data_IF_870687417442
#
_entry.id   IF_870687417442
#
_cell.length_a   1.000
_cell.length_b   1.000
_cell.length_c   1.000
_cell.angle_alpha   90.00
_cell.angle_beta   90.00
_cell.angle_gamma   90.00
#
_symmetry.space_group_name_H-M   'P 1'
#
loop_
_entity.id
_entity.type
_entity.pdbx_description
1 polymer ?
#
# COMPACT_ATOMS: atom_id res chain seq x y z
N UNK A 1 0.73 -2.34 12.89
CA UNK A 1 -0.80 -1.90 13.18
C UNK A 1 -1.47 -2.83 11.97
N UNK A 2 -3.44 -2.95 11.89
CA UNK A 2 -3.91 -3.88 11.40
C UNK A 2 -3.78 -3.41 10.19
N UNK A 3 -3.96 -2.05 9.71
CA UNK A 3 -3.43 -1.77 8.17
C UNK A 3 -2.45 -2.58 7.22
N UNK A 4 -1.05 -2.13 7.71
CA UNK A 4 -0.01 -2.90 7.30
C UNK A 4 -0.17 -4.50 7.37
N UNK A 5 -0.38 -5.02 8.39
CA UNK A 5 -0.15 -6.43 8.29
C UNK A 5 -1.56 -7.07 6.93
N UNK A 6 -2.55 -6.21 6.88
CA UNK A 6 -3.43 -6.87 5.85
C UNK A 6 -2.57 -6.40 4.45
N UNK A 7 -2.00 -5.57 4.08
CA UNK A 7 -0.88 -4.79 3.17
C UNK A 7 -0.28 -5.90 2.78
N UNK A 8 0.46 -6.60 3.78
CA UNK A 8 1.66 -7.38 4.11
C UNK A 8 1.53 -8.45 3.03
N UNK A 9 0.21 -9.22 3.86
CA UNK A 9 -0.41 -10.89 3.64
C UNK A 9 -0.71 -10.62 2.23
N UNK A 10 -1.47 -9.58 1.17
CA UNK A 10 -1.80 -8.97 0.14
C UNK A 10 -0.68 -9.48 -0.87
N UNK A 11 0.16 -8.33 -0.36
CA UNK A 11 1.16 -8.04 -1.32
C UNK A 11 2.14 -9.63 -1.77
N UNK A 12 2.13 -10.24 -0.15
CA UNK A 12 3.04 -11.53 -0.45
C UNK A 12 2.22 -12.80 -1.23
N UNK A 13 0.78 -12.52 -1.32
CA UNK A 13 -0.16 -13.30 -2.10
C UNK A 13 -0.09 -12.90 -3.83
N UNK A 14 -0.31 -11.71 -3.61
CA UNK A 14 0.23 -11.08 -5.13
C UNK A 14 1.57 -11.67 -5.79
N UNK A 15 2.82 -12.35 -4.67
CA UNK A 15 4.05 -12.37 -5.20
C UNK A 15 5.19 -11.30 -5.36
N UNK A 16 4.86 -10.63 -4.11
CA UNK A 16 6.05 -9.58 -3.60
C UNK A 16 7.46 -10.27 -3.62
N UNK A 17 8.36 -9.80 -4.09
CA UNK A 17 9.70 -10.78 -3.84
C UNK A 17 10.08 -10.32 -2.78
N UNK A 18 10.36 -8.94 -1.92
CA UNK A 18 11.12 -8.40 -0.88
C UNK A 18 10.31 -7.48 -0.34
N UNK A 19 9.60 -8.46 0.97
CA UNK A 19 8.62 -7.15 1.92
C UNK A 19 9.33 -6.85 3.07
N UNK A 20 9.59 -6.09 3.72
CA UNK A 20 10.18 -5.74 4.76
C UNK A 20 9.23 -5.02 5.68
N UNK A 21 9.26 -5.38 6.98
CA UNK A 21 7.99 -4.88 7.40
C UNK A 21 8.60 -4.18 8.64
N UNK A 22 8.05 -2.73 8.94
CA UNK A 22 8.80 -2.05 10.21
C UNK A 22 7.77 -1.55 11.21
N UNK A 23 8.31 -1.61 12.66
CA UNK A 23 7.26 -0.62 13.55
C UNK A 23 8.26 -0.06 14.39
N UNK A 24 7.48 0.68 15.13
CA UNK A 24 8.34 2.28 16.00
C UNK A 24 9.37 1.55 16.73
N UNK A 25 9.89 0.21 16.68
CA UNK A 25 11.22 -0.74 16.99
C UNK A 25 12.18 -0.75 15.83
N UNK A 26 11.89 -0.58 15.19
CA UNK A 26 12.79 -1.04 13.59
C UNK A 26 12.00 -1.72 12.43
N UNK A 27 13.09 -3.02 11.93
CA UNK A 27 12.42 -4.30 11.00
C UNK A 27 11.78 -4.79 12.15
N UNK A 28 11.03 -6.01 11.89
CA UNK A 28 9.89 -7.04 11.77
C UNK A 28 10.95 -7.73 11.26
N UNK A 29 11.54 -9.16 12.32
CA UNK A 29 12.29 -9.97 12.14
C UNK A 29 12.45 -11.03 13.16
N UNK A 30 13.09 -11.97 12.45
CA UNK A 30 13.57 -13.33 13.64
C UNK A 30 14.13 -13.00 14.49
N UNK A 31 15.38 -11.92 14.17
CA UNK A 31 16.24 -10.99 15.44
C UNK A 31 15.44 -10.86 16.81
N UNK A 32 14.24 -10.44 16.12
CA UNK A 32 13.38 -9.50 17.78
C UNK A 32 13.00 -10.94 18.58
N UNK A 33 13.12 -10.41 19.70
CA UNK A 33 12.69 -11.08 20.89
C UNK A 33 11.24 -10.49 21.61
N UNK A 34 10.24 -9.09 21.03
CA UNK A 34 9.42 -8.52 21.85
C UNK A 34 8.31 -8.36 21.15
N UNK A 35 8.48 -9.41 19.73
CA UNK A 35 7.14 -9.74 19.17
C UNK A 35 5.84 -10.22 19.73
N UNK A 36 5.08 -9.21 19.62
CA UNK A 36 3.98 -10.18 20.20
C UNK A 36 3.21 -11.27 19.35
N UNK A 37 2.10 -11.99 19.53
CA UNK A 37 1.59 -13.04 18.50
C UNK A 37 1.21 -12.83 16.97
N UNK A 38 0.79 -11.73 17.32
CA UNK A 38 0.28 -10.96 15.69
C UNK A 38 1.42 -10.75 14.93
N UNK A 39 2.77 -10.11 15.37
CA UNK A 39 3.65 -9.49 14.66
C UNK A 39 4.66 -11.25 14.62
N UNK A 40 4.59 -11.99 15.36
CA UNK A 40 5.14 -13.08 15.14
C UNK A 40 4.50 -13.80 13.93
N UNK A 41 2.96 -14.09 13.81
CA UNK A 41 2.57 -14.78 12.55
C UNK A 41 2.87 -13.78 11.21
N UNK A 42 2.87 -12.44 11.58
CA UNK A 42 3.56 -11.71 10.29
C UNK A 42 4.67 -12.51 9.53
N UNK A 43 5.81 -12.92 10.09
CA UNK A 43 7.16 -13.35 10.04
C UNK A 43 6.63 -14.38 8.73
N UNK A 44 5.88 -14.85 8.51
CA UNK A 44 5.57 -15.84 7.54
C UNK A 44 5.09 -15.28 6.13
N UNK A 45 5.08 -14.10 6.35
CA UNK A 45 4.55 -13.36 4.80
C UNK A 45 5.89 -12.56 4.51
N UNK A 46 6.95 -12.26 5.45
CA UNK A 46 8.20 -11.69 5.64
C UNK A 46 9.00 -12.58 4.80
N UNK A 47 9.44 -12.12 3.45
CA UNK A 47 10.75 -13.35 2.58
C UNK A 47 11.99 -12.38 2.79
N UNK A 48 12.13 -11.69 3.68
CA UNK A 48 13.41 -11.38 3.97
C UNK A 48 13.34 -10.98 5.46
N UNK A 49 14.77 -11.20 5.83
CA UNK A 49 14.93 -11.11 7.64
C UNK A 49 15.84 -9.85 7.93
N UNK A 50 15.51 -8.70 7.27
CA UNK A 50 16.38 -7.43 7.36
C UNK A 50 16.62 -6.98 9.00
N UNK A 51 17.35 -6.30 9.59
CA UNK A 51 17.34 -5.93 10.82
C UNK A 51 18.05 -4.59 10.58
N UNK A 52 17.43 -3.83 11.34
CA UNK A 52 17.57 -2.45 11.54
C UNK A 52 16.56 -1.47 11.91
N UNK A 53 16.81 0.16 11.94
CA UNK A 53 15.43 0.82 11.87
C UNK A 53 15.10 1.22 10.11
N UNK A 54 14.13 1.81 10.64
CA UNK A 54 13.24 2.47 9.19
C UNK A 54 14.36 2.77 8.61
N UNK A 55 15.30 3.92 8.64
CA UNK A 55 16.38 4.42 7.83
C UNK A 55 17.15 3.36 6.98
N UNK A 56 17.69 2.27 7.91
CA UNK A 56 18.54 1.22 7.25
C UNK A 56 17.85 0.36 6.35
N UNK A 57 16.55 0.36 6.50
CA UNK A 57 15.56 -0.39 5.84
C UNK A 57 15.14 0.20 4.24
N UNK A 58 15.07 1.42 4.51
CA UNK A 58 14.77 1.89 3.52
C UNK A 58 15.92 2.68 2.24
N UNK A 59 16.90 1.92 2.31
CA UNK A 59 18.19 2.03 1.75
C UNK A 59 17.54 1.09 0.54
N UNK A 60 18.05 1.78 -1.09
CA UNK A 60 17.89 0.55 -2.37
C UNK A 60 16.49 0.24 -2.23
N UNK A 61 15.65 0.99 -1.33
CA UNK A 61 13.86 0.51 -1.16
C UNK A 61 13.21 1.00 -2.48
N UNK A 62 12.42 -0.20 -3.36
CA UNK A 62 11.83 0.13 -4.51
C UNK A 62 10.57 1.22 -4.25
N UNK A 63 9.91 0.46 -2.92
CA UNK A 63 8.94 1.13 -2.68
C UNK A 63 8.27 1.43 -1.47
N UNK A 64 7.96 2.29 -0.73
CA UNK A 64 7.44 2.60 1.00
C UNK A 64 6.04 2.77 0.65
N UNK A 65 5.42 1.95 1.42
CA UNK A 65 4.06 2.00 2.41
C UNK A 65 4.12 2.60 3.58
N UNK A 66 3.65 3.76 3.91
CA UNK A 66 3.25 3.99 5.06
C UNK A 66 1.53 4.14 5.53
N UNK A 67 1.39 3.70 6.26
CA UNK A 67 0.16 3.63 7.25
C UNK A 67 -0.04 3.93 8.90
N UNK A 68 1.43 4.81 9.11
CA UNK A 68 1.66 5.21 10.52
C UNK A 68 1.16 6.58 10.93
N UNK A 69 2.15 7.27 10.91
CA UNK A 69 1.84 8.81 11.22
C UNK A 69 2.70 9.87 10.51
N UNK A 70 2.48 11.25 10.73
CA UNK A 70 2.62 12.50 9.87
C UNK A 70 4.26 12.60 10.10
N UNK A 71 4.82 13.04 8.98
CA UNK A 71 6.38 13.39 8.76
C UNK A 71 7.32 12.23 8.94
N UNK A 72 7.17 10.72 9.18
CA UNK A 72 7.89 9.95 9.56
C UNK A 72 8.69 9.67 8.42
N UNK A 73 8.37 10.01 7.12
CA UNK A 73 9.69 9.75 5.87
C UNK A 73 9.75 11.56 5.82
N UNK A 74 11.55 11.35 5.76
CA UNK A 74 12.03 13.14 5.20
C UNK A 74 12.51 12.92 3.69
N UNK A 75 12.68 13.96 3.33
CA UNK A 75 13.48 13.93 2.02
C UNK A 75 14.63 13.23 1.60
N UNK A 76 15.55 13.24 3.11
CA UNK A 76 16.67 12.70 2.84
C UNK A 76 16.69 11.59 2.43
N UNK A 77 15.84 10.55 3.47
CA UNK A 77 15.04 9.38 3.40
C UNK A 77 15.13 8.82 2.14
N UNK A 78 14.19 9.44 1.29
CA UNK A 78 13.80 9.22 -0.11
C UNK A 78 14.68 9.66 -0.98
N UNK A 79 16.13 10.29 -0.49
CA UNK A 79 17.27 10.02 -1.67
C UNK A 79 18.15 8.84 -1.37
N UNK A 80 17.71 8.33 -0.46
CA UNK A 80 18.21 6.80 -0.17
C UNK A 80 17.70 5.22 -0.79
N UNK A 81 16.45 5.84 -1.12
CA UNK A 81 15.65 4.75 -1.59
C UNK A 81 16.34 4.68 -2.84
N UNK A 82 16.05 3.50 -3.72
CA UNK A 82 16.04 2.96 -5.30
C UNK A 82 16.04 4.18 -6.30
N UNK A 83 16.24 4.29 -7.21
CA UNK A 83 16.00 5.06 -8.47
C UNK A 83 14.67 5.20 -9.07
N UNK A 84 14.08 6.40 -8.75
CA UNK A 84 12.75 6.44 -8.97
C UNK A 84 11.52 5.72 -8.31
N UNK A 85 11.67 5.95 -6.92
CA UNK A 85 10.75 5.06 -5.55
C UNK A 85 9.24 5.48 -6.10
N UNK A 86 8.65 4.55 -5.62
CA UNK A 86 7.30 4.62 -5.27
C UNK A 86 6.72 5.44 -3.61
N UNK A 87 5.99 5.59 -3.36
CA UNK A 87 5.19 6.52 -2.14
C UNK A 87 3.93 6.25 -2.33
N UNK A 88 3.72 5.40 -1.32
CA UNK A 88 2.36 5.45 -0.79
C UNK A 88 2.30 6.12 0.99
N UNK A 89 1.93 7.80 1.11
CA UNK A 89 1.95 7.93 2.30
C UNK A 89 0.31 7.90 2.90
N UNK A 90 0.08 7.11 3.53
CA UNK A 90 -1.26 7.36 3.64
C UNK A 90 -1.75 7.47 5.05
N UNK A 91 -0.83 8.09 5.94
CA UNK A 91 -1.06 8.11 7.18
C UNK A 91 -2.18 9.51 6.87
N UNK A 92 -3.00 10.03 8.32
CA UNK A 92 -4.37 10.82 8.00
C UNK A 92 -4.51 11.37 9.29
N UNK A 93 -4.64 12.46 9.36
CA UNK A 93 -5.22 13.54 8.20
C UNK A 93 -3.77 14.20 7.38
N UNK A 94 -2.44 13.75 7.89
CA UNK A 94 -0.90 14.47 7.47
C UNK A 94 -0.40 12.98 7.27
N UNK A 95 0.07 12.89 5.54
CA UNK A 95 0.71 11.63 5.12
C UNK A 95 2.23 11.55 6.20
N UNK A 96 3.19 11.15 5.96
CA UNK A 96 4.16 10.20 6.16
C UNK A 96 5.30 11.35 5.78
N UNK A 97 5.31 12.06 4.04
CA UNK A 97 5.62 12.61 3.35
C UNK A 97 4.68 14.10 2.68
N UNK A 98 4.78 15.11 2.55
CA UNK A 98 3.84 16.05 1.93
C UNK A 98 4.19 15.56 0.18
N UNK A 99 3.40 15.43 -0.79
CA UNK A 99 3.81 15.29 -2.04
C UNK A 99 4.69 15.58 -2.44
N UNK A 100 4.41 17.48 -2.87
CA UNK A 100 6.08 17.76 -3.03
C UNK A 100 7.25 17.71 -2.44
N UNK A 101 7.14 17.45 -1.37
CA UNK A 101 8.48 17.13 -0.44
C UNK A 101 9.23 15.85 -1.17
N UNK A 102 8.11 14.79 -1.70
CA UNK A 102 8.49 13.67 -2.39
C UNK A 102 8.70 13.81 -3.72
N UNK A 103 8.58 14.73 -4.35
CA UNK A 103 9.18 14.76 -5.71
C UNK A 103 10.07 15.64 -5.67
N UNK A 104 10.22 16.49 -4.76
CA UNK A 104 11.51 17.20 -4.84
C UNK A 104 12.82 16.28 -4.46
N UNK A 105 12.75 15.32 -3.84
CA UNK A 105 13.10 14.58 -2.88
C UNK A 105 13.75 13.10 -4.31
N UNK A 106 12.80 12.65 -5.30
CA UNK A 106 13.25 12.06 -6.45
C UNK A 106 12.21 10.76 -6.61
N UNK A 107 11.24 11.35 -5.97
CA UNK A 107 10.00 10.23 -5.94
C UNK A 107 9.46 10.29 -7.26
N UNK A 108 9.47 8.87 -7.90
CA UNK A 108 8.69 8.93 -9.14
C UNK A 108 7.17 9.12 -9.38
N UNK A 109 6.35 8.32 -8.06
CA UNK A 109 4.97 8.45 -7.87
C UNK A 109 5.12 8.52 -6.79
N UNK A 110 3.93 9.34 -6.53
CA UNK A 110 3.44 9.60 -4.65
C UNK A 110 1.71 9.53 -4.95
N UNK A 111 1.28 8.38 -4.05
CA UNK A 111 0.26 8.60 -3.29
C UNK A 111 -0.44 8.37 -1.96
N UNK A 112 -1.46 9.89 -1.73
CA UNK A 112 -2.06 9.95 -0.14
C UNK A 112 -3.65 9.56 -0.10
N UNK A 113 -3.99 9.58 0.73
CA UNK A 113 -5.30 9.30 1.36
C UNK A 113 -6.57 10.18 1.07
N UNK A 114 -5.20 12.05 0.51
CA UNK A 114 -6.02 12.97 0.57
C UNK A 114 -6.62 13.72 -0.80
N UNK A 115 -7.59 14.34 -0.65
CA UNK A 115 -8.34 14.30 -2.12
C UNK A 115 -7.77 15.62 -2.66
N UNK A 116 -6.85 16.11 -2.40
CA UNK A 116 -6.58 17.58 -2.67
C UNK A 116 -4.83 17.35 -3.65
N UNK A 117 -4.79 16.11 -3.62
CA UNK A 117 -3.26 15.61 -4.35
C UNK A 117 -3.64 14.47 -5.24
N UNK A 118 -3.21 14.40 -6.39
CA UNK A 118 -2.92 13.19 -7.55
C UNK A 118 -3.13 11.64 -6.68
N UNK A 119 -3.32 10.77 -7.29
CA UNK A 119 -3.37 9.62 -7.10
C UNK A 119 -3.58 9.08 -5.73
N UNK A 120 -5.11 9.52 -5.11
CA UNK A 120 -5.65 9.64 -4.09
C UNK A 120 -5.74 8.22 -3.69
N UNK A 121 -5.44 7.65 -2.69
CA UNK A 121 -6.09 6.11 -2.19
C UNK A 121 -7.05 6.24 -1.44
N UNK A 122 -7.89 5.84 -1.44
CA UNK A 122 -9.63 6.18 -1.10
C UNK A 122 -10.23 4.81 -0.66
N UNK A 123 -10.99 4.33 0.42
CA UNK A 123 -11.69 3.26 0.66
C UNK A 123 -12.98 3.30 -0.56
N UNK A 124 -13.51 4.36 -1.14
CA UNK A 124 -14.35 4.70 -2.22
C UNK A 124 -14.09 3.67 -3.62
N UNK A 125 -13.04 3.39 -3.82
CA UNK A 125 -12.10 2.69 -4.99
C UNK A 125 -13.08 1.78 -4.82
N UNK A 126 -12.65 0.99 -3.82
CA UNK A 126 -13.15 -0.57 -3.91
C UNK A 126 -14.41 -0.95 -3.38
N UNK A 127 -14.45 -0.36 -2.21
CA UNK A 127 -15.39 -0.56 -1.42
C UNK A 127 -17.63 -0.92 -1.94
N UNK A 128 -17.53 0.38 -3.28
CA UNK A 128 -18.77 -0.02 -3.07
C UNK A 128 -19.20 -1.21 -4.41
N UNK A 129 -18.00 -1.10 -5.13
CA UNK A 129 -17.73 -2.41 -5.97
C UNK A 129 -17.64 -3.55 -5.02
N UNK A 130 -16.98 -3.82 -4.34
CA UNK A 130 -17.37 -4.87 -3.07
C UNK A 130 -18.65 -5.59 -2.99
N UNK A 131 -19.46 -4.56 -2.57
CA UNK A 131 -20.59 -4.72 -1.84
C UNK A 131 -21.58 -5.16 -2.84
N UNK A 132 -21.49 -4.53 -4.20
CA UNK A 132 -22.27 -4.44 -4.87
C UNK A 132 -22.32 -6.05 -5.80
N UNK A 133 -20.48 -6.34 -5.74
CA UNK A 133 -20.68 -7.94 -6.67
C UNK A 133 -21.32 -8.95 -5.07
N UNK A 134 -20.61 -8.77 -4.72
CA UNK A 134 -21.29 -9.63 -3.13
C UNK A 134 -22.39 -10.00 -3.15
N UNK A 135 -23.51 -8.89 -3.11
CA UNK A 135 -24.72 -8.78 -3.45
C UNK A 135 -25.49 -9.56 -4.18
N UNK A 136 -24.79 -9.23 -5.83
CA UNK A 136 -25.13 -9.47 -7.01
C UNK A 136 -25.00 -11.37 -7.38
N UNK A 137 -23.71 -11.63 -6.67
CA UNK A 137 -23.23 -13.07 -6.69
C UNK A 137 -23.77 -13.95 -5.37
N UNK A 138 -24.18 -13.41 -4.56
CA UNK A 138 -24.79 -13.99 -3.30
C UNK A 138 -23.52 -14.78 -2.49
N UNK A 139 -22.07 -13.56 -2.33
CA UNK A 139 -21.01 -14.21 -1.55
C UNK A 139 -20.93 -14.25 -0.15
N UNK A 140 -20.85 -15.27 0.30
CA UNK A 140 -21.57 -15.40 1.60
C UNK A 140 -19.61 -14.60 2.24
N UNK A 141 -18.40 -14.29 2.10
CA UNK A 141 -17.02 -14.04 2.41
C UNK A 141 -16.66 -13.37 1.36
N UNK A 142 -15.88 -12.09 1.38
CA UNK A 142 -14.89 -11.34 1.01
C UNK A 142 -13.36 -12.20 1.75
N UNK A 143 -13.14 -13.04 0.23
CA UNK A 143 -11.88 -13.39 0.47
C UNK A 143 -10.61 -12.69 -0.13
N UNK A 144 -9.34 -13.01 0.55
CA UNK A 144 -8.15 -12.84 0.07
C UNK A 144 -8.06 -12.08 -1.37
N UNK A 145 -8.44 -13.33 -2.28
CA UNK A 145 -8.45 -13.41 -3.75
C UNK A 145 -9.70 -12.50 -4.22
N UNK A 146 -10.88 -12.39 -3.52
CA UNK A 146 -11.61 -11.04 -4.22
C UNK A 146 -11.11 -10.05 -3.77
N UNK A 147 -10.08 -9.46 -2.99
CA UNK A 147 -9.02 -8.44 -2.63
C UNK A 147 -8.17 -8.16 -3.69
N UNK A 148 -7.93 -8.99 -4.17
CA UNK A 148 -6.50 -8.72 -5.66
C UNK A 148 -7.13 -9.04 -6.41
N UNK A 149 -8.24 -9.57 -6.67
CA UNK A 149 -9.32 -9.21 -8.38
C UNK A 149 -9.72 -8.43 -7.79
N UNK A 150 -10.45 -7.51 -7.25
CA UNK A 150 -10.86 -5.92 -7.41
C UNK A 150 -9.46 -4.99 -7.48
N UNK A 151 -8.16 -5.17 -6.80
CA UNK A 151 -6.80 -4.48 -7.07
C UNK A 151 -6.81 -4.30 -8.77
N UNK A 152 -6.70 -5.74 -8.79
CA UNK A 152 -6.26 -5.80 -10.66
C UNK A 152 -7.27 -4.96 -11.32
N UNK A 153 -8.42 -5.50 -10.80
CA UNK A 153 -9.79 -4.13 -11.82
C UNK A 153 -9.35 -3.03 -11.87
N UNK A 154 -9.08 -2.19 -10.38
CA UNK A 154 -8.90 -1.04 -10.73
C UNK A 154 -7.59 -0.41 -11.32
N UNK A 155 -6.23 -1.79 -11.23
CA UNK A 155 -5.19 -1.07 -12.15
C UNK A 155 -5.30 -1.05 -13.48
N UNK A 156 -6.44 -2.04 -14.19
CA UNK A 156 -6.30 -2.00 -15.32
C UNK A 156 -7.07 -0.88 -16.08
N UNK A 157 -8.10 -0.22 -14.99
CA UNK A 157 -8.92 0.57 -15.80
C UNK A 157 -7.67 2.09 -16.23
N UNK A 158 -6.66 2.08 -15.79
CA UNK A 158 -5.76 3.01 -15.89
C UNK A 158 -4.91 2.45 -16.93
N UNK A 159 -5.32 2.39 -18.80
CA UNK A 159 -4.62 1.82 -19.41
C UNK A 159 -2.99 2.53 -19.69
N UNK A 160 -2.95 3.63 -19.66
CA UNK A 160 -1.59 4.19 -19.66
C UNK A 160 -1.41 5.20 -18.17
N UNK A 161 -0.49 4.48 -17.20
CA UNK A 161 -0.44 4.86 -16.15
C UNK A 161 1.00 6.18 -16.15
N UNK A 162 0.38 7.51 -14.87
CA UNK A 162 1.87 8.23 -15.27
C UNK A 162 1.69 8.77 -13.59
N UNK A 163 3.23 9.46 -13.74
CA UNK A 163 3.60 9.86 -12.00
C UNK A 163 2.56 10.12 -11.63
N UNK A 164 1.34 11.26 -12.12
CA UNK A 164 0.37 11.61 -11.15
C UNK A 164 -1.41 11.10 -11.17
N UNK A 165 -1.20 9.77 -12.79
CA UNK A 165 -2.54 9.14 -12.55
C UNK A 165 -1.72 6.99 -12.49
N UNK A 166 -2.02 6.62 -11.38
CA UNK A 166 -1.59 5.57 -11.49
C UNK A 166 -3.02 4.54 -10.82
N UNK A 167 -3.99 5.15 -10.10
CA UNK A 167 -4.74 4.29 -9.88
C UNK A 167 -6.39 5.78 -10.35
N UNK A 168 -7.75 5.22 -10.74
CA UNK A 168 -8.22 6.06 -11.13
C UNK A 168 -8.96 6.79 -10.23
N UNK A 169 -10.05 7.76 -10.94
CA UNK A 169 -10.26 8.71 -10.18
C UNK A 169 -11.37 8.18 -8.96
N UNK A 170 -11.79 8.15 -8.08
CA UNK A 170 -13.55 7.64 -7.31
C UNK A 170 -14.13 7.90 -7.87
N UNK A 171 -14.79 8.93 -8.88
CA UNK A 171 -15.29 9.41 -9.67
C UNK A 171 -15.68 8.82 -10.83
N UNK A 172 -14.80 8.02 -11.28
CA UNK A 172 -14.98 7.73 -12.65
C UNK A 172 -15.97 6.05 -12.57
N UNK A 173 -17.17 6.53 -13.07
CA UNK A 173 -18.05 5.83 -13.41
C UNK A 173 -17.79 4.13 -14.04
N UNK A 174 -16.84 3.55 -14.28
CA UNK A 174 -16.41 2.23 -14.60
C UNK A 174 -15.65 1.48 -13.26
N UNK A 175 -15.51 2.10 -11.85
CA UNK A 175 -14.72 1.93 -10.84
C UNK A 175 -15.76 0.38 -10.41
N UNK A 176 -17.14 0.73 -10.06
CA UNK A 176 -17.86 0.27 -9.24
C UNK A 176 -18.15 -0.94 -10.35
N UNK A 177 -18.31 -0.86 -11.44
CA UNK A 177 -18.62 -1.93 -12.32
C UNK A 177 -17.49 -3.07 -12.28
N UNK A 178 -16.48 -2.08 -12.58
CA UNK A 178 -15.39 -2.86 -12.92
C UNK A 178 -15.16 -4.11 -11.40
N UNK A 179 -15.30 -3.39 -10.71
CA UNK A 179 -15.21 -4.27 -9.15
C UNK A 179 -16.03 -5.30 -8.95
N UNK A 180 -17.49 -5.09 -9.30
CA UNK A 180 -18.54 -5.85 -9.24
C UNK A 180 -18.44 -6.93 -9.96
N UNK A 181 -17.79 -6.78 -10.97
CA UNK A 181 -17.73 -7.86 -11.86
C UNK A 181 -16.67 -9.63 -11.54
N UNK A 182 -15.54 -8.89 -10.59
CA UNK A 182 -14.43 -9.73 -10.17
C UNK A 182 -15.00 -10.49 -8.89
N UNK A 183 -15.89 -9.55 -8.29
CA UNK A 183 -16.11 -10.52 -6.54
C UNK A 183 -17.43 -11.37 -6.94
N UNK A 184 -17.01 -12.31 -7.00
CA UNK A 184 -17.87 -13.72 -7.77
C UNK A 184 -17.16 -15.17 -6.98
#
# INVERSE_FOLDING_TARGET
GAAGTAIIKLLNLYGAAHIIAVDSRGAIGTHRSDLNSEKTVLLQYLNTDQAGSLEDTLVDADIFIGVSRAGLLTPELVQTMATNPIIFALANPVPEIMPAAAKQAGAAVIATGRSDFPNQVNNSLAFPGIFRGALDHHVQKITDQHKLAAAEALAQLVAHPTADMVIPSPFDSRVVAAVAQVIR
#
